data_IF_539715430617
#
_entry.id   IF_539715430617
#
_cell.length_a   1.000
_cell.length_b   1.000
_cell.length_c   1.000
_cell.angle_alpha   90.00
_cell.angle_beta   90.00
_cell.angle_gamma   90.00
#
_symmetry.space_group_name_H-M   'P 1'
#
loop_
_entity.id
_entity.type
_entity.pdbx_description
1 polymer ?
#
# COMPACT_ATOMS: atom_id res chain seq x y z
N UNK A 1 -12.36 -2.63 27.11
CA UNK A 1 -11.28 -4.08 26.69
C UNK A 1 -11.34 -4.60 25.43
N UNK A 2 -10.18 -4.77 24.45
CA UNK A 2 -10.11 -5.91 23.27
C UNK A 2 -9.62 -7.28 23.38
N UNK A 3 -10.31 -8.38 23.30
CA UNK A 3 -9.68 -9.58 23.28
C UNK A 3 -10.47 -10.11 21.94
N UNK A 4 -8.98 -10.61 21.71
CA UNK A 4 -9.11 -11.63 19.78
C UNK A 4 -9.22 -12.66 19.88
N UNK A 5 -9.34 -13.62 18.91
CA UNK A 5 -10.48 -14.47 19.28
C UNK A 5 -11.76 -15.31 19.98
N UNK A 6 -11.91 -14.10 20.36
CA UNK A 6 -13.35 -14.71 21.44
C UNK A 6 -14.89 -15.28 20.94
N UNK A 7 -14.62 -16.48 20.23
CA UNK A 7 -15.54 -17.11 19.68
C UNK A 7 -16.82 -17.73 20.52
N UNK A 8 -15.71 -17.97 21.88
CA UNK A 8 -16.71 -18.74 22.79
C UNK A 8 -16.25 -17.76 24.39
N UNK A 9 -17.66 -17.97 24.74
CA UNK A 9 -17.21 -17.55 26.38
C UNK A 9 -16.11 -17.76 27.36
N UNK A 10 -15.97 -19.29 27.34
CA UNK A 10 -14.72 -20.11 27.78
C UNK A 10 -13.69 -19.88 27.69
N UNK A 11 -13.34 -19.26 26.57
CA UNK A 11 -11.76 -18.63 26.04
C UNK A 11 -11.83 -17.30 27.36
N UNK A 12 -12.74 -16.40 26.95
CA UNK A 12 -12.97 -15.07 27.78
C UNK A 12 -12.37 -15.40 29.25
N UNK A 13 -13.07 -16.55 30.00
CA UNK A 13 -12.87 -16.84 31.07
C UNK A 13 -11.83 -17.63 31.68
N UNK A 14 -11.02 -18.18 30.58
CA UNK A 14 -9.72 -18.58 30.88
C UNK A 14 -8.79 -17.66 30.43
N UNK A 15 -8.69 -16.62 29.57
CA UNK A 15 -8.52 -15.69 29.47
C UNK A 15 -8.26 -14.55 30.65
N UNK A 16 -8.75 -14.33 31.75
CA UNK A 16 -9.33 -13.47 32.45
C UNK A 16 -8.23 -14.46 33.90
N UNK A 17 -8.54 -16.03 33.52
CA UNK A 17 -8.13 -16.35 35.40
C UNK A 17 -6.56 -16.87 34.89
N UNK A 18 -6.17 -16.61 33.37
CA UNK A 18 -4.64 -17.10 33.31
C UNK A 18 -3.78 -16.74 34.68
N UNK A 19 -2.49 -17.31 34.81
CA UNK A 19 -1.61 -16.65 36.05
C UNK A 19 -0.95 -15.45 35.25
N UNK A 20 -1.12 -15.13 33.57
CA UNK A 20 0.16 -14.70 33.08
C UNK A 20 1.40 -15.15 33.15
N UNK A 21 1.84 -16.06 33.30
CA UNK A 21 2.99 -17.04 32.87
C UNK A 21 3.13 -17.36 31.39
N UNK A 22 4.57 -17.55 30.89
CA UNK A 22 4.83 -17.87 29.92
C UNK A 22 4.45 -16.46 28.58
N UNK A 23 4.41 -17.41 27.48
CA UNK A 23 4.37 -15.86 26.02
C UNK A 23 2.76 -16.06 25.68
N UNK A 24 2.83 -14.78 25.36
CA UNK A 24 1.54 -15.01 24.70
C UNK A 24 1.40 -15.25 23.20
N UNK A 25 1.27 -16.05 23.00
CA UNK A 25 1.31 -16.47 21.34
C UNK A 25 0.38 -15.62 20.50
N UNK A 26 1.03 -15.80 19.26
CA UNK A 26 0.09 -15.26 18.09
C UNK A 26 -1.26 -15.69 17.76
N UNK A 27 -2.13 -15.04 17.43
CA UNK A 27 -3.77 -15.01 16.96
C UNK A 27 -3.67 -16.56 16.29
N UNK A 28 -2.69 -16.64 15.05
CA UNK A 28 -2.30 -18.09 14.16
C UNK A 28 -1.37 -18.58 15.02
N UNK A 29 -2.07 -20.40 14.75
CA UNK A 29 -0.54 -20.82 14.88
C UNK A 29 -0.02 -21.26 13.85
N UNK A 30 1.16 -22.32 13.88
CA UNK A 30 2.19 -22.24 12.72
C UNK A 30 1.46 -22.87 11.11
N UNK A 31 0.08 -23.51 11.62
CA UNK A 31 -0.29 -24.06 10.59
C UNK A 31 -1.51 -23.29 9.76
N UNK A 32 -1.68 -22.23 10.04
CA UNK A 32 -2.61 -20.88 9.96
C UNK A 32 -3.80 -21.04 10.60
N UNK A 33 -3.98 -22.02 11.53
CA UNK A 33 -5.60 -22.15 12.22
C UNK A 33 -5.26 -20.67 13.23
N UNK A 34 -6.70 -20.82 13.70
CA UNK A 34 -6.94 -19.94 14.96
C UNK A 34 -6.20 -20.12 16.09
N UNK A 35 -5.49 -19.43 16.60
CA UNK A 35 -4.91 -20.26 18.14
C UNK A 35 -6.10 -19.55 19.06
N UNK A 36 -6.13 -20.75 19.93
CA UNK A 36 -7.29 -19.97 20.61
C UNK A 36 -6.71 -20.32 22.27
N UNK A 37 -5.37 -20.89 22.33
CA UNK A 37 -5.09 -20.42 23.83
C UNK A 37 -5.19 -18.83 24.61
N UNK A 38 -5.58 -19.30 25.71
CA UNK A 38 -5.50 -18.03 27.08
C UNK A 38 -4.14 -17.73 27.40
N UNK A 39 -4.06 -16.77 27.44
CA UNK A 39 -3.43 -15.99 27.73
C UNK A 39 -4.16 -14.57 28.51
N UNK A 40 -3.32 -14.16 29.76
CA UNK A 40 -3.59 -12.61 30.52
C UNK A 40 -3.40 -11.55 29.76
N UNK A 41 -2.69 -11.61 28.89
CA UNK A 41 -2.37 -10.48 27.85
C UNK A 41 -2.83 -10.37 26.49
N UNK A 42 -4.05 -11.20 26.57
CA UNK A 42 -4.96 -10.92 25.34
C UNK A 42 -5.85 -10.30 25.74
N UNK A 43 -6.49 -10.07 27.13
CA UNK A 43 -6.80 -9.03 27.29
C UNK A 43 -6.42 -7.20 27.83
N UNK A 44 -6.36 -6.51 26.95
CA UNK A 44 -6.38 -5.47 27.24
C UNK A 44 -7.08 -4.52 27.34
N UNK A 45 -6.58 -3.49 28.50
CA UNK A 45 -6.94 -2.56 29.29
C UNK A 45 -7.06 -1.18 28.22
N UNK A 46 -7.72 -0.54 27.80
CA UNK A 46 -7.41 0.86 27.38
C UNK A 46 -8.04 1.81 28.49
N UNK A 47 -6.91 2.94 28.87
CA UNK A 47 -6.88 3.78 29.47
C UNK A 47 -7.39 4.92 28.85
N UNK A 48 -6.76 6.35 29.79
CA UNK A 48 -6.65 7.71 28.90
C UNK A 48 -4.99 7.46 28.38
N UNK A 49 -4.10 6.72 28.93
CA UNK A 49 -2.94 6.83 28.70
C UNK A 49 -2.70 5.32 27.25
N UNK A 50 -3.59 4.57 26.90
CA UNK A 50 -3.57 3.71 25.77
C UNK A 50 -4.16 4.52 24.69
N UNK A 51 -5.63 5.24 24.95
CA UNK A 51 -6.08 6.06 24.13
C UNK A 51 -5.82 6.91 23.61
N UNK A 52 -4.62 8.01 24.07
CA UNK A 52 -3.94 8.83 23.61
C UNK A 52 -2.57 8.35 23.27
N UNK A 53 -2.36 6.76 23.20
CA UNK A 53 -1.26 6.64 22.29
C UNK A 53 -2.11 6.28 20.49
N UNK A 54 -3.11 5.91 20.65
CA UNK A 54 -4.12 5.81 19.79
C UNK A 54 -4.46 6.62 18.54
N UNK A 55 -4.63 7.95 19.77
CA UNK A 55 -5.14 9.18 18.71
C UNK A 55 -3.62 9.79 18.58
N UNK A 56 -2.74 9.56 19.09
CA UNK A 56 -1.48 10.28 18.37
C UNK A 56 -1.27 9.47 16.96
N UNK A 57 -1.41 8.20 17.17
CA UNK A 57 -0.77 7.33 15.95
C UNK A 57 -1.94 7.24 14.91
N UNK A 58 -3.03 7.41 15.26
CA UNK A 58 -4.09 7.22 13.88
C UNK A 58 -5.10 8.49 13.77
N UNK A 59 -4.83 9.69 14.76
CA UNK A 59 -6.59 10.28 14.53
C UNK A 59 -6.10 11.38 15.42
N UNK A 60 -4.88 12.27 15.40
CA UNK A 60 -3.96 13.25 16.21
C UNK A 60 -5.68 14.34 16.37
N UNK A 61 -6.53 14.58 15.55
CA UNK A 61 -7.50 15.31 15.47
C UNK A 61 -8.36 15.18 16.54
N UNK A 62 -8.73 13.75 16.71
CA UNK A 62 -9.73 13.90 17.44
C UNK A 62 -9.93 14.29 18.98
N UNK A 63 -11.35 14.03 19.58
CA UNK A 63 -11.53 13.95 21.13
C UNK A 63 -10.99 12.41 21.73
N UNK A 64 -10.61 12.64 22.89
CA UNK A 64 -9.55 11.34 23.31
C UNK A 64 -10.85 10.52 23.62
N UNK A 65 -12.12 10.97 23.75
CA UNK A 65 -13.38 9.98 24.29
C UNK A 65 -14.00 9.53 22.70
N UNK A 66 -13.79 10.21 21.68
CA UNK A 66 -14.10 9.62 20.26
C UNK A 66 -13.10 8.77 19.32
N UNK A 67 -11.75 8.38 20.15
CA UNK A 67 -10.67 7.59 19.42
C UNK A 67 -11.32 6.13 19.28
N UNK A 68 -11.10 5.84 17.84
CA UNK A 68 -11.54 4.37 17.46
C UNK A 68 -10.77 3.65 18.12
N UNK A 69 -11.17 2.47 18.22
CA UNK A 69 -10.70 0.89 19.03
C UNK A 69 -9.84 0.55 17.73
N UNK A 70 -8.32 -0.27 18.16
CA UNK A 70 -7.71 -0.61 17.47
C UNK A 70 -8.19 -2.30 17.40
N UNK A 71 -7.41 -3.18 16.36
CA UNK A 71 -7.18 -4.64 16.38
C UNK A 71 -6.04 -5.25 16.98
N UNK A 72 -5.94 -5.26 18.02
CA UNK A 72 -5.04 -5.86 18.98
C UNK A 72 -5.06 -7.54 19.55
N UNK A 73 -4.03 -8.08 19.81
CA UNK A 73 -4.24 -9.27 20.04
C UNK A 73 -3.72 -9.62 21.52
N UNK A 74 -2.82 -8.91 22.03
CA UNK A 74 -1.95 -8.36 23.18
C UNK A 74 -1.01 -7.20 23.43
N UNK A 75 -0.86 -7.34 24.72
CA UNK A 75 -0.95 -5.51 25.32
C UNK A 75 0.87 -5.13 24.98
N UNK A 76 1.82 -6.24 24.59
CA UNK A 76 2.79 -6.21 23.93
C UNK A 76 2.67 -4.66 22.41
N UNK A 77 1.85 -5.37 21.85
CA UNK A 77 1.63 -4.45 20.34
C UNK A 77 1.19 -2.88 20.91
N UNK A 78 0.51 -2.42 22.41
CA UNK A 78 0.57 -1.09 22.45
C UNK A 78 2.08 -0.80 22.41
N UNK A 79 3.08 -1.37 22.96
CA UNK A 79 4.62 -0.93 23.27
C UNK A 79 4.84 -0.73 21.38
N UNK A 80 4.54 -1.61 20.73
CA UNK A 80 5.02 -0.88 19.26
C UNK A 80 3.85 0.74 18.85
N UNK A 81 2.88 0.43 19.42
CA UNK A 81 2.17 1.84 18.43
C UNK A 81 2.66 2.81 19.42
N UNK A 82 3.10 3.10 20.89
CA UNK A 82 3.44 3.79 21.40
C UNK A 82 4.87 4.46 20.69
N UNK A 83 5.52 3.12 20.35
CA UNK A 83 6.81 3.89 19.16
C UNK A 83 6.30 4.36 17.87
N UNK A 84 5.40 4.38 17.27
CA UNK A 84 5.09 4.67 16.08
C UNK A 84 4.11 6.23 16.36
N UNK A 85 3.84 6.43 17.47
CA UNK A 85 3.42 7.90 18.11
C UNK A 85 4.56 8.87 18.44
N UNK A 86 5.65 7.71 17.80
CA UNK A 86 7.27 8.96 18.12
C UNK A 86 7.46 9.06 16.55
N UNK A 87 6.93 8.88 15.67
CA UNK A 87 7.02 9.45 14.39
C UNK A 87 6.58 10.73 13.94
N UNK A 88 7.45 11.44 13.46
CA UNK A 88 6.74 12.78 13.80
C UNK A 88 6.34 13.59 12.13
N UNK A 89 6.76 13.03 11.03
CA UNK A 89 6.51 12.85 9.50
C UNK A 89 5.77 12.27 8.90
N UNK A 90 4.71 12.23 8.15
CA UNK A 90 3.81 11.75 7.32
C UNK A 90 3.83 11.54 5.87
N UNK A 91 3.25 10.98 5.19
CA UNK A 91 2.78 11.19 3.80
C UNK A 91 2.42 12.52 3.37
N UNK A 92 1.26 12.97 4.58
CA UNK A 92 1.23 14.28 4.06
C UNK A 92 1.70 15.83 4.31
N UNK A 93 2.42 15.31 4.85
CA UNK A 93 3.63 16.12 5.16
C UNK A 93 4.63 16.40 3.53
N UNK A 94 4.25 16.05 2.75
CA UNK A 94 5.29 15.72 1.66
C UNK A 94 4.20 16.24 0.05
N UNK A 95 4.82 16.83 -0.80
CA UNK A 95 4.23 17.20 -1.75
C UNK A 95 3.71 15.99 -2.70
N UNK A 96 2.82 15.66 -2.34
CA UNK A 96 2.08 14.66 -2.84
C UNK A 96 1.03 14.45 -4.11
N UNK A 97 0.78 13.67 -4.79
CA UNK A 97 -0.93 13.73 -5.60
C UNK A 97 -0.81 11.83 -5.52
N UNK A 98 -2.46 12.11 -4.56
CA UNK A 98 -2.88 10.65 -4.36
C UNK A 98 -4.25 10.38 -5.31
N UNK A 99 -4.36 9.34 -5.61
CA UNK A 99 -5.32 9.45 -6.76
C UNK A 99 -5.55 7.66 -6.90
N UNK A 100 -7.13 7.30 -6.66
CA UNK A 100 -7.99 6.38 -6.91
C UNK A 100 -8.12 5.88 -8.33
N UNK A 101 -7.48 6.98 -9.26
CA UNK A 101 -7.50 7.53 -10.97
C UNK A 101 -8.82 7.29 -11.73
N UNK A 102 -9.01 5.52 -11.89
CA UNK A 102 -10.37 5.47 -13.02
C UNK A 102 -11.56 4.52 -11.94
N UNK A 103 -12.34 4.77 -12.06
CA UNK A 103 -13.58 3.93 -11.41
C UNK A 103 -13.83 2.94 -12.78
N UNK A 104 -13.89 1.46 -12.29
CA UNK A 104 -14.29 0.39 -13.41
C UNK A 104 -16.07 0.79 -14.21
N UNK A 105 -17.11 0.82 -12.87
CA UNK A 105 -18.25 0.92 -13.92
C UNK A 105 -18.36 2.40 -14.09
N UNK A 106 -17.88 3.52 -13.50
CA UNK A 106 -18.35 4.75 -13.63
C UNK A 106 -17.52 5.36 -15.19
N UNK A 107 -16.34 5.01 -15.35
CA UNK A 107 -16.08 5.83 -16.52
C UNK A 107 -16.04 4.78 -17.75
N UNK A 108 -16.48 3.34 -17.75
CA UNK A 108 -16.78 2.28 -18.60
C UNK A 108 -18.70 2.84 -19.27
N UNK A 109 -19.34 3.26 -18.27
CA UNK A 109 -20.29 4.03 -18.34
C UNK A 109 -20.39 5.51 -19.17
N UNK A 110 -19.31 6.31 -18.87
CA UNK A 110 -19.46 7.16 -19.36
C UNK A 110 -18.65 7.34 -20.80
N UNK A 111 -18.19 6.02 -21.39
CA UNK A 111 -17.37 5.82 -22.39
C UNK A 111 -15.55 6.34 -22.28
N UNK A 112 -15.37 6.45 -21.17
CA UNK A 112 -13.87 7.27 -21.38
C UNK A 112 -12.74 6.01 -21.23
N UNK A 113 -13.35 4.89 -20.83
CA UNK A 113 -12.20 3.84 -21.08
C UNK A 113 -13.56 2.48 -21.40
N UNK A 114 -12.81 1.60 -21.86
CA UNK A 114 -13.65 -0.10 -21.96
C UNK A 114 -12.91 -1.42 -21.68
N UNK A 115 -14.22 -2.20 -21.66
CA UNK A 115 -13.46 -3.49 -20.94
C UNK A 115 -12.85 -4.04 -22.77
N UNK A 116 -11.39 -3.83 -22.73
CA UNK A 116 -10.44 -5.19 -23.99
C UNK A 116 -9.31 -5.31 -23.63
N UNK A 117 -9.33 -6.85 -22.70
CA UNK A 117 -7.96 -7.79 -22.46
C UNK A 117 -7.50 -7.81 -23.42
N UNK A 118 -6.17 -7.04 -23.53
CA UNK A 118 -4.98 -7.06 -24.64
C UNK A 118 -3.44 -6.46 -23.76
N UNK A 119 -2.50 -7.00 -24.56
CA UNK A 119 -1.15 -6.44 -24.56
C UNK A 119 -1.39 -5.02 -24.82
N UNK A 120 -1.06 -3.75 -23.95
CA UNK A 120 -1.24 -2.51 -24.17
C UNK A 120 -0.45 -2.03 -24.64
N UNK A 121 -0.31 -0.73 -25.72
CA UNK A 121 0.70 -0.05 -26.15
C UNK A 121 0.82 0.96 -25.14
N UNK A 122 2.01 1.07 -24.51
CA UNK A 122 2.42 1.67 -23.17
C UNK A 122 2.23 3.38 -23.58
N UNK A 123 2.97 3.41 -24.96
CA UNK A 123 3.41 5.03 -25.45
C UNK A 123 2.08 6.09 -25.76
N UNK A 124 0.59 4.96 -25.94
CA UNK A 124 -0.60 5.15 -26.21
C UNK A 124 -1.27 5.53 -24.60
N UNK A 125 -1.00 5.59 -23.44
CA UNK A 125 -1.64 4.97 -22.62
C UNK A 125 -2.61 3.94 -21.84
N UNK A 126 -2.21 3.18 -22.92
CA UNK A 126 -3.08 1.88 -22.81
C UNK A 126 -2.85 0.70 -21.16
N UNK A 127 -1.73 0.80 -21.07
CA UNK A 127 -1.89 -0.32 -19.41
C UNK A 127 -2.51 0.85 -18.35
N UNK A 128 -3.77 -0.08 -18.43
CA UNK A 128 -3.92 0.97 -16.68
C UNK A 128 -4.16 -1.01 -15.91
N UNK A 129 -3.40 -0.74 -14.78
CA UNK A 129 -3.23 -1.14 -13.82
C UNK A 129 -4.68 -1.51 -13.36
N UNK A 130 -4.35 -2.86 -12.53
CA UNK A 130 -6.00 -3.34 -11.53
C UNK A 130 -4.99 -4.05 -10.45
N UNK A 131 -5.74 -4.42 -9.31
CA UNK A 131 -5.18 -4.68 -7.92
C UNK A 131 -4.81 -6.47 -8.28
N UNK A 132 -5.65 -6.97 -8.83
CA UNK A 132 -4.67 -8.11 -9.32
C UNK A 132 -3.15 -8.56 -9.59
N UNK A 133 -3.14 -7.28 -10.59
CA UNK A 133 -1.39 -7.34 -10.82
C UNK A 133 -0.61 -7.29 -9.91
N UNK A 134 -0.56 -6.12 -8.85
CA UNK A 134 0.09 -5.64 -8.24
C UNK A 134 0.54 -6.42 -6.58
N UNK A 135 1.33 -7.72 -5.88
CA UNK A 135 1.77 -8.21 -5.01
C UNK A 135 3.15 -7.16 -3.99
N UNK A 136 3.25 -7.53 -3.02
CA UNK A 136 3.86 -7.14 -2.25
C UNK A 136 5.29 -6.81 -2.86
N UNK A 137 5.45 -5.63 -3.02
CA UNK A 137 6.92 -5.30 -3.73
C UNK A 137 7.28 -5.25 -4.66
N UNK A 138 5.79 -6.55 -5.88
CA UNK A 138 5.84 -6.82 -7.00
C UNK A 138 4.72 -6.40 -8.04
N UNK A 139 5.10 -5.36 -8.86
CA UNK A 139 3.97 -4.48 -9.92
C UNK A 139 3.58 -5.49 -11.03
N UNK A 140 3.90 -6.57 -10.98
CA UNK A 140 3.76 -7.60 -12.41
C UNK A 140 3.70 -9.03 -11.95
N UNK A 141 2.81 -9.03 -10.87
CA UNK A 141 2.67 -10.44 -9.92
C UNK A 141 1.73 -11.44 -10.96
N UNK A 142 0.64 -10.60 -11.76
CA UNK A 142 -0.23 -11.65 -12.59
C UNK A 142 -0.31 -10.33 -13.93
N UNK A 143 -0.81 -11.03 -14.60
CA UNK A 143 -1.38 -10.80 -16.25
C UNK A 143 -2.84 -11.52 -16.32
N UNK A 144 -3.83 -10.67 -16.58
CA UNK A 144 -5.04 -11.28 -17.32
C UNK A 144 -5.12 -12.37 -18.40
N UNK A 145 -5.84 -13.28 -18.69
CA UNK A 145 -5.76 -14.50 -19.58
C UNK A 145 -6.63 -13.41 -20.51
N UNK A 146 -6.56 -14.16 -21.88
CA UNK A 146 -6.79 -13.11 -23.37
C UNK A 146 -8.52 -13.54 -22.85
N UNK A 147 -9.41 -14.32 -22.04
CA UNK A 147 -10.38 -13.69 -21.65
C UNK A 147 -10.33 -14.04 -19.90
N UNK A 148 -10.67 -12.75 -19.48
CA UNK A 148 -10.62 -12.50 -18.40
C UNK A 148 -11.85 -11.42 -17.54
N UNK A 149 -12.50 -12.49 -16.65
CA UNK A 149 -14.12 -11.88 -16.11
C UNK A 149 -13.86 -12.13 -14.84
N UNK A 150 -13.39 -13.38 -13.82
CA UNK A 150 -12.90 -13.17 -12.58
C UNK A 150 -11.82 -13.21 -12.16
N UNK A 151 -11.46 -13.24 -10.66
CA UNK A 151 -10.15 -13.19 -10.39
C UNK A 151 -9.17 -14.39 -10.33
N UNK A 152 -9.68 -15.64 -10.65
CA UNK A 152 -9.31 -16.89 -10.81
C UNK A 152 -8.57 -16.86 -12.47
N UNK A 153 -8.99 -15.70 -12.93
CA UNK A 153 -8.61 -15.71 -15.03
C UNK A 153 -7.16 -14.98 -14.58
N UNK A 154 -6.72 -14.61 -14.05
CA UNK A 154 -5.13 -14.21 -14.05
C UNK A 154 -4.22 -15.35 -13.73
N UNK A 155 -3.24 -15.59 -14.90
CA UNK A 155 -1.78 -15.88 -14.66
C UNK A 155 -0.92 -15.31 -13.48
N UNK A 156 -0.19 -16.60 -12.70
CA UNK A 156 0.87 -16.01 -12.21
C UNK A 156 2.36 -16.00 -12.98
N UNK A 157 2.86 -14.75 -12.75
CA UNK A 157 4.09 -14.64 -13.65
C UNK A 157 4.68 -15.01 -12.54
N UNK A 158 6.53 -15.61 -13.53
CA UNK A 158 7.36 -16.21 -12.99
C UNK A 158 8.26 -14.87 -12.86
N UNK A 159 8.87 -14.23 -11.74
CA UNK A 159 9.74 -12.93 -12.15
C UNK A 159 11.26 -13.30 -12.97
N UNK A 160 11.85 -14.70 -12.71
CA UNK A 160 12.85 -15.28 -13.62
C UNK A 160 12.62 -15.73 -14.77
N UNK A 161 11.38 -15.43 -15.15
CA UNK A 161 11.31 -15.77 -16.62
C UNK A 161 11.00 -14.42 -17.32
N UNK A 162 10.67 -13.66 -16.73
CA UNK A 162 10.62 -11.81 -17.52
C UNK A 162 11.42 -11.59 -18.61
N UNK A 163 11.10 -11.34 -19.46
CA UNK A 163 11.37 -10.58 -20.48
C UNK A 163 11.67 -9.09 -19.88
N UNK A 164 12.75 -8.56 -20.63
CA UNK A 164 13.45 -7.51 -20.05
C UNK A 164 12.10 -5.79 -20.28
N UNK A 165 11.35 -6.46 -21.66
CA UNK A 165 10.60 -4.99 -21.93
C UNK A 165 9.29 -5.78 -21.25
N UNK A 166 9.19 -6.14 -20.42
CA UNK A 166 7.48 -7.56 -20.26
C UNK A 166 6.92 -6.29 -19.87
N UNK A 167 5.21 -6.39 -20.47
CA UNK A 167 4.47 -5.52 -20.20
C UNK A 167 3.23 -6.62 -19.64
N UNK A 168 2.65 -6.39 -18.88
CA UNK A 168 1.42 -7.22 -18.37
C UNK A 168 0.26 -7.25 -19.64
N UNK A 169 -0.57 -8.01 -19.92
CA UNK A 169 -1.95 -7.50 -20.26
C UNK A 169 -2.59 -6.81 -19.35
N UNK A 170 -3.65 -5.47 -19.68
CA UNK A 170 -4.86 -4.92 -19.39
C UNK A 170 -5.95 -5.55 -19.78
N UNK A 171 -7.06 -5.36 -18.24
CA UNK A 171 -8.84 -5.66 -18.89
C UNK A 171 -8.91 -4.17 -19.44
N UNK A 172 -8.76 -3.32 -19.20
CA UNK A 172 -9.05 -2.23 -19.33
C UNK A 172 -8.39 -0.79 -20.15
N UNK A 173 -8.62 -0.73 -21.48
CA UNK A 173 -7.86 0.25 -22.09
C UNK A 173 -8.99 2.02 -22.35
N UNK A 174 -8.17 2.83 -22.23
CA UNK A 174 -8.69 4.22 -22.31
C UNK A 174 -9.84 4.16 -24.02
N UNK A 175 -11.01 4.38 -23.89
CA UNK A 175 -12.06 4.97 -25.08
C UNK A 175 -11.40 6.33 -25.31
N UNK A 176 -10.87 7.50 -25.23
CA UNK A 176 -10.63 8.70 -25.54
C UNK A 176 -9.08 8.77 -26.03
N UNK A 177 -9.11 9.72 -26.85
CA UNK A 177 -7.96 10.66 -27.39
C UNK A 177 -7.33 10.45 -26.20
N UNK A 178 -5.41 10.77 -26.56
CA UNK A 178 -4.47 11.13 -25.30
C UNK A 178 -4.69 12.33 -24.68
N UNK A 179 -5.03 13.41 -25.57
CA UNK A 179 -5.32 14.63 -25.16
C UNK A 179 -6.55 14.59 -24.34
N UNK A 180 -7.81 14.18 -24.85
CA UNK A 180 -9.21 13.81 -23.74
C UNK A 180 -8.70 12.93 -22.57
N UNK A 181 -8.09 11.79 -21.92
CA UNK A 181 -7.55 11.47 -21.51
C UNK A 181 -6.34 12.38 -20.05
N UNK A 182 -5.83 13.28 -20.61
CA UNK A 182 -4.98 14.34 -20.29
C UNK A 182 -5.52 15.01 -18.78
N UNK A 183 -6.93 14.92 -18.95
CA UNK A 183 -7.71 15.60 -18.53
C UNK A 183 -8.04 15.01 -17.08
N UNK A 184 -8.29 13.58 -17.23
CA UNK A 184 -8.52 12.71 -16.00
C UNK A 184 -6.87 12.63 -15.04
N UNK A 185 -5.51 12.53 -15.71
CA UNK A 185 -4.48 12.56 -15.06
C UNK A 185 -3.98 13.39 -14.62
N UNK A 186 -4.13 14.44 -14.23
CA UNK A 186 -3.87 16.14 -13.79
C UNK A 186 -3.31 15.92 -12.30
N UNK A 187 -2.10 16.14 -12.14
CA UNK A 187 -1.28 15.76 -11.40
C UNK A 187 -0.40 17.28 -10.16
N UNK A 188 0.87 17.31 -10.32
CA UNK A 188 1.13 18.58 -9.67
C UNK A 188 0.89 19.48 -10.83
N UNK A 189 0.60 21.13 -10.24
CA UNK A 189 0.68 22.40 -10.93
C UNK A 189 2.30 22.61 -10.99
N UNK A 190 2.56 22.96 -12.49
CA UNK A 190 3.91 23.61 -12.78
C UNK A 190 3.64 24.89 -13.28
N UNK A 191 3.21 25.39 -13.19
CA UNK A 191 2.56 26.68 -13.67
C UNK A 191 1.54 27.63 -13.83
N UNK A 192 1.17 28.95 -14.37
CA UNK A 192 -0.15 29.03 -15.04
C UNK A 192 0.11 29.57 -16.46
N UNK A 193 -1.26 29.66 -17.09
CA UNK A 193 -1.50 30.36 -18.48
C UNK A 193 -1.24 31.86 -18.20
N UNK A 194 -1.79 32.15 -19.35
CA UNK A 194 -1.75 33.35 -19.94
C UNK A 194 -3.27 34.01 -19.26
N UNK A 195 -4.26 33.15 -19.53
CA UNK A 195 -5.58 33.44 -18.48
C UNK A 195 -5.86 33.43 -16.91
N UNK A 196 -4.70 33.17 -16.45
CA UNK A 196 -4.41 32.81 -14.80
C UNK A 196 -4.73 31.13 -14.47
N UNK A 197 -4.97 29.88 -15.73
CA UNK A 197 -5.28 28.68 -15.18
C UNK A 197 -4.37 28.03 -14.87
N UNK A 198 -4.78 26.94 -14.16
CA UNK A 198 -3.70 26.09 -13.85
C UNK A 198 -2.77 25.33 -15.00
N UNK A 199 -1.64 25.11 -15.29
CA UNK A 199 -1.35 24.22 -15.92
C UNK A 199 -0.65 22.78 -15.13
N UNK A 200 -0.91 22.29 -15.28
CA UNK A 200 -0.68 20.44 -14.87
C UNK A 200 0.05 19.68 -15.40
N UNK A 201 1.56 19.13 -14.76
CA UNK A 201 2.46 18.11 -15.08
C UNK A 201 1.13 16.69 -14.82
N UNK A 202 1.07 15.87 -15.72
CA UNK A 202 0.34 14.73 -15.60
C UNK A 202 1.02 13.64 -14.71
N UNK A 203 0.40 13.30 -13.53
CA UNK A 203 0.73 11.94 -12.14
C UNK A 203 1.38 10.78 -13.09
N UNK A 204 0.74 10.76 -14.16
CA UNK A 204 1.28 9.52 -15.00
C UNK A 204 2.72 9.44 -15.43
N UNK A 205 3.27 10.36 -15.28
CA UNK A 205 4.86 10.66 -15.73
C UNK A 205 5.59 11.11 -14.45
N UNK A 206 5.23 10.38 -13.49
CA UNK A 206 6.13 9.80 -12.44
C UNK A 206 5.98 8.47 -12.27
N UNK A 207 6.87 8.06 -11.48
CA UNK A 207 6.78 6.31 -11.21
C UNK A 207 5.73 6.95 -9.36
N UNK A 208 4.80 5.67 -9.09
CA UNK A 208 4.28 6.11 -8.30
C UNK A 208 4.19 4.45 -6.85
N UNK A 209 3.68 4.73 -5.97
CA UNK A 209 3.65 3.41 -5.13
C UNK A 209 2.29 3.32 -5.23
N UNK A 210 1.70 2.38 -5.95
CA UNK A 210 0.17 1.85 -5.92
C UNK A 210 0.10 1.24 -4.52
N UNK A 211 -1.06 0.97 -3.78
CA UNK A 211 -1.55 0.29 -2.61
C UNK A 211 -2.74 -0.42 -3.48
N UNK A 212 -2.68 -1.86 -2.88
CA UNK A 212 -4.14 -2.56 -3.29
C UNK A 212 -4.98 -1.20 -2.08
N UNK A 213 -6.55 -1.44 -2.88
CA UNK A 213 -7.25 -0.68 -2.04
C UNK A 213 -7.71 -1.39 -0.77
N UNK A 214 -8.39 -2.62 -1.83
CA UNK A 214 -9.12 -3.96 -0.39
C UNK A 214 -7.93 -4.59 0.65
N UNK A 215 -8.03 -4.53 1.25
CA UNK A 215 -6.87 -4.93 2.19
C UNK A 215 -7.64 -6.34 3.51
N UNK A 216 -7.00 -7.72 3.57
CA UNK A 216 -7.73 -8.15 4.59
C UNK A 216 -6.71 -8.55 5.91
N UNK A 217 -7.00 -8.02 6.77
CA UNK A 217 -7.26 -8.37 8.29
C UNK A 217 -6.67 -8.99 8.72
N UNK A 218 -6.88 -10.58 7.95
CA UNK A 218 -7.12 -11.91 8.08
C UNK A 218 -5.58 -12.81 7.50
N UNK A 219 -4.98 -11.88 6.82
CA UNK A 219 -4.11 -12.08 5.71
C UNK A 219 -3.09 -11.94 6.16
N UNK A 220 -1.73 -13.29 5.95
CA UNK A 220 -0.58 -12.89 6.22
C UNK A 220 -0.03 -11.34 5.91
N UNK A 221 -0.36 -10.82 4.90
CA UNK A 221 0.14 -9.43 4.59
C UNK A 221 -1.44 -8.35 4.03
N UNK A 222 -1.55 -7.48 5.11
CA UNK A 222 -2.65 -6.91 4.71
C UNK A 222 -2.27 -5.07 4.23
N UNK A 223 -0.77 -4.74 4.07
CA UNK A 223 -0.67 -3.09 3.17
C UNK A 223 0.06 -3.87 1.97
N UNK A 224 -0.55 -4.12 0.72
CA UNK A 224 -0.07 -4.72 -0.60
C UNK A 224 0.27 -3.48 -1.66
N UNK A 225 1.90 -3.07 -1.76
CA UNK A 225 1.99 -2.12 -2.61
C UNK A 225 3.07 -2.29 -3.48
N UNK A 226 3.61 -1.78 -4.73
CA UNK A 226 4.88 -1.47 -5.35
C UNK A 226 4.47 -0.60 -6.18
N UNK A 227 5.80 -0.33 -7.10
CA UNK A 227 5.87 0.87 -7.54
C UNK A 227 5.57 0.70 -8.97
N UNK A 228 4.89 1.40 -9.22
CA UNK A 228 4.04 1.26 -10.17
C UNK A 228 4.98 2.44 -11.56
N UNK A 229 5.27 1.69 -12.94
CA UNK A 229 5.79 2.45 -13.66
C UNK A 229 4.91 3.62 -14.65
N UNK A 230 5.83 4.58 -15.05
CA UNK A 230 5.54 6.01 -15.96
C UNK A 230 4.61 5.77 -17.10
N UNK A 231 3.92 5.92 -17.30
CA UNK A 231 3.11 6.37 -18.30
C UNK A 231 1.67 5.47 -18.70
N UNK A 232 1.54 4.80 -17.51
CA UNK A 232 0.35 3.77 -17.04
C UNK A 232 -0.68 4.69 -16.11
N UNK A 233 -1.85 4.05 -15.91
CA UNK A 233 -3.07 4.07 -15.12
C UNK A 233 -3.72 3.77 -14.69
N UNK A 234 -4.51 3.24 -13.58
CA UNK A 234 -5.26 2.27 -12.63
C UNK A 234 -6.70 2.58 -12.57
N UNK A 235 -7.16 1.47 -12.06
CA UNK A 235 -8.43 1.60 -11.23
C UNK A 235 -8.41 1.62 -10.61
N UNK A 236 -9.64 1.98 -9.89
CA UNK A 236 -9.83 2.33 -7.85
C UNK A 236 -9.49 1.12 -7.00
N UNK A 237 -9.46 0.03 -7.40
CA UNK A 237 -8.64 -1.07 -6.63
C UNK A 237 -7.27 -1.20 -6.09
N UNK A 238 -6.53 -0.09 -6.81
CA UNK A 238 -5.53 0.64 -6.77
C UNK A 238 -5.56 2.37 -5.65
N UNK A 239 -4.99 2.79 -4.87
CA UNK A 239 -4.97 3.79 -4.78
C UNK A 239 -3.33 4.15 -4.83
N UNK A 240 -2.75 5.04 -5.92
CA UNK A 240 -1.54 5.61 -5.82
C UNK A 240 -1.01 6.71 -5.02
N UNK A 241 0.12 6.98 -5.04
CA UNK A 241 0.81 7.98 -4.64
C UNK A 241 2.56 8.40 -5.27
N UNK A 242 2.07 9.49 -6.11
CA UNK A 242 3.36 10.00 -6.82
C UNK A 242 3.59 11.22 -5.69
N UNK A 243 4.99 11.44 -5.95
CA UNK A 243 5.90 12.25 -5.49
C UNK A 243 6.37 13.12 -6.47
N UNK A 244 6.75 14.41 -5.81
CA UNK A 244 7.75 15.15 -7.17
C UNK A 244 9.46 14.18 -6.67
N UNK A 245 9.87 13.68 -5.64
CA UNK A 245 10.98 13.49 -5.35
C UNK A 245 10.92 11.77 -5.41
N UNK A 246 11.42 11.32 -6.73
CA UNK A 246 11.74 9.30 -6.26
C UNK A 246 12.46 9.27 -4.89
N UNK A 247 13.42 9.70 -4.28
CA UNK A 247 13.53 9.60 -3.52
C UNK A 247 12.65 8.94 -2.06
N UNK A 248 11.67 9.78 -1.78
CA UNK A 248 10.55 10.18 -1.21
C UNK A 248 9.56 8.83 -1.48
N UNK A 249 8.92 9.14 -2.72
CA UNK A 249 8.63 6.95 -3.66
C UNK A 249 8.96 6.11 -3.17
N UNK A 250 10.47 6.15 -3.37
CA UNK A 250 11.02 4.68 -3.09
C UNK A 250 11.16 4.68 -1.95
N UNK A 251 10.87 5.56 -0.61
CA UNK A 251 11.23 5.18 0.81
C UNK A 251 9.70 5.07 1.10
N UNK A 252 9.01 5.07 0.46
CA UNK A 252 7.12 4.68 0.95
C UNK A 252 7.10 3.54 0.37
N UNK A 253 7.76 3.24 -0.61
CA UNK A 253 7.51 1.89 -1.06
C UNK A 253 8.16 0.54 -0.65
N UNK A 254 9.13 0.88 0.24
CA UNK A 254 9.64 0.32 0.98
C UNK A 254 9.74 -0.04 2.52
N UNK A 255 8.98 1.29 2.86
CA UNK A 255 8.37 0.93 4.25
C UNK A 255 6.88 0.30 4.05
N UNK A 256 6.19 0.75 2.81
CA UNK A 256 5.13 -0.23 2.73
C UNK A 256 4.90 -1.78 2.43
N UNK A 257 6.75 -1.82 2.28
CA UNK A 257 6.92 -3.39 2.20
C UNK A 257 7.24 -3.83 3.31
N UNK A 258 7.55 -2.86 4.71
CA UNK A 258 8.26 -3.58 6.00
C UNK A 258 6.92 -4.21 6.89
N UNK A 259 7.11 -4.85 7.85
CA UNK A 259 6.17 -5.40 8.99
C UNK A 259 5.67 -4.69 9.53
N UNK A 260 6.11 -3.36 9.82
CA UNK A 260 5.73 -1.92 10.75
C UNK A 260 4.82 -1.49 10.08
N UNK A 261 4.90 -0.97 8.52
CA UNK A 261 3.88 -0.54 8.13
C UNK A 261 2.24 -1.64 7.83
N UNK A 262 2.75 -2.78 7.36
CA UNK A 262 1.68 -3.82 7.10
C UNK A 262 0.85 -3.76 8.86
N UNK A 263 1.91 -4.15 10.04
CA UNK A 263 1.43 -3.87 11.37
C UNK A 263 0.10 -2.34 10.96
N UNK A 264 0.67 -1.47 11.34
CA UNK A 264 -0.20 -0.18 11.25
C UNK A 264 -1.19 -0.14 10.26
N UNK A 265 -1.43 -0.68 9.53
CA UNK A 265 -2.60 -0.69 8.77
C UNK A 265 -3.60 -2.00 9.23
N UNK A 266 -2.97 -3.33 9.70
CA UNK A 266 -3.40 -4.11 10.25
C UNK A 266 -4.65 -3.60 11.27
N UNK A 267 -3.42 -3.22 12.51
CA UNK A 267 -3.71 -2.52 13.54
C UNK A 267 -5.25 -1.90 13.57
N UNK A 268 -5.48 -0.86 12.66
CA UNK A 268 -6.35 0.19 12.33
C UNK A 268 -7.93 -1.02 12.27
N UNK A 269 -7.69 -2.33 11.67
CA UNK A 269 -8.53 -2.76 11.40
C UNK A 269 -9.62 -2.89 10.09
N UNK A 270 -9.07 -2.35 9.32
CA UNK A 270 -9.71 -1.39 8.54
C UNK A 270 -10.03 -2.81 7.01
N UNK A 271 -10.98 -2.44 6.33
CA UNK A 271 -10.93 -3.47 4.86
C UNK A 271 -10.89 -2.84 3.70
N UNK A 272 -10.48 -1.21 3.77
CA UNK A 272 -10.04 -0.55 2.80
C UNK A 272 -8.75 0.49 2.92
N UNK A 273 -7.20 0.77 2.00
CA UNK A 273 -6.80 1.65 2.12
C UNK A 273 -6.36 2.79 1.11
N UNK A 274 -7.65 3.63 2.05
CA UNK A 274 -8.15 5.42 1.28
C UNK A 274 -7.13 5.83 1.25
N UNK A 275 -7.34 7.50 0.72
CA UNK A 275 -5.96 8.26 0.40
C UNK A 275 -5.90 8.95 1.58
N UNK A 276 -6.97 9.22 2.40
CA UNK A 276 -6.65 10.05 3.66
C UNK A 276 -6.07 8.68 4.60
N UNK A 277 -6.19 7.35 4.73
CA UNK A 277 -5.57 6.43 5.20
C UNK A 277 -3.98 6.65 4.89
N UNK A 278 -3.68 6.58 3.52
CA UNK A 278 -2.27 6.60 2.74
C UNK A 278 -1.42 7.61 3.34
N UNK A 279 -2.04 9.23 3.65
CA UNK A 279 -1.53 10.33 3.87
C UNK A 279 -0.86 10.11 5.18
N UNK A 280 -1.50 9.41 6.55
CA UNK A 280 -1.03 9.13 7.26
C UNK A 280 -0.05 8.38 7.89
N UNK A 281 0.37 7.43 6.75
CA UNK A 281 1.47 6.77 6.63
C UNK A 281 2.66 7.18 7.08
N UNK A 282 3.40 6.76 8.51
CA UNK A 282 4.84 7.57 8.65
C UNK A 282 5.67 7.29 7.21
N UNK A 283 6.35 8.31 7.06
CA UNK A 283 6.90 8.75 6.46
C UNK A 283 8.79 9.26 7.23
N UNK A 284 9.67 8.87 6.48
CA UNK A 284 11.26 10.04 6.67
C UNK A 284 12.00 9.12 7.87
N UNK A 285 12.96 8.05 7.10
CA UNK A 285 13.71 7.42 8.24
C UNK A 285 14.88 8.37 8.41
N UNK A 286 15.99 7.47 9.28
CA UNK A 286 16.98 8.24 9.50
C UNK A 286 17.88 8.04 8.17
N UNK A 287 18.47 8.61 7.44
CA UNK A 287 19.44 8.49 6.07
C UNK A 287 20.60 7.57 6.68
N UNK A 288 20.90 6.80 7.46
CA UNK A 288 21.71 5.61 7.88
C UNK A 288 21.71 4.63 7.29
N UNK A 289 19.73 4.36 7.08
CA UNK A 289 18.97 2.94 6.87
C UNK A 289 18.71 3.22 5.28
N UNK A 290 18.67 4.56 4.37
CA UNK A 290 18.23 4.61 3.50
C UNK A 290 18.93 3.79 2.50
N UNK A 291 20.12 3.32 2.36
CA UNK A 291 20.87 3.03 1.15
C UNK A 291 20.51 1.35 0.87
N UNK A 292 20.40 0.86 2.41
CA UNK A 292 19.92 -0.60 2.39
C UNK A 292 18.18 -0.94 1.87
N UNK A 293 17.30 0.61 2.58
CA UNK A 293 15.63 0.20 2.58
C UNK A 293 15.47 0.52 0.47
N UNK A 294 16.58 1.06 0.13
CA UNK A 294 16.52 2.07 -1.25
C UNK A 294 17.00 0.63 -2.56
N UNK A 295 18.00 -0.18 -2.14
CA UNK A 295 18.43 -1.03 -2.77
C UNK A 295 18.20 -2.11 -3.00
N UNK A 296 16.98 -2.67 -2.07
CA UNK A 296 16.29 -3.78 -1.52
C UNK A 296 15.06 -3.52 -2.15
N UNK A 297 14.14 -2.46 -2.08
CA UNK A 297 13.52 -1.74 -2.43
C UNK A 297 13.11 -2.15 -4.32
N UNK A 298 14.45 -1.25 -4.96
CA UNK A 298 14.80 -1.14 -6.30
C UNK A 298 14.80 -2.44 -6.58
N UNK A 299 15.28 -3.61 -6.02
CA UNK A 299 15.39 -5.00 -6.43
C UNK A 299 14.19 -5.96 -6.99
N UNK A 300 13.40 -5.60 -5.98
CA UNK A 300 12.16 -6.29 -5.80
C UNK A 300 10.86 -5.42 -6.83
N UNK A 301 11.35 -4.26 -7.29
CA UNK A 301 10.10 -3.89 -7.42
C UNK A 301 10.29 -3.49 -9.10
N UNK A 302 11.87 -3.36 -9.70
CA UNK A 302 12.42 -2.58 -10.80
C UNK A 302 12.57 -3.81 -11.85
N UNK A 303 12.02 -4.93 -12.10
CA UNK A 303 11.56 -6.19 -12.83
C UNK A 303 12.03 -6.07 -14.32
N UNK A 304 11.75 -5.01 -15.07
CA UNK A 304 11.92 -4.84 -16.30
C UNK A 304 12.75 -3.00 -16.75
N UNK A 305 12.98 -3.42 -17.96
CA UNK A 305 13.49 -1.92 -18.20
C UNK A 305 12.83 -0.76 -18.14
N UNK A 306 11.30 -0.87 -18.39
CA UNK A 306 10.35 0.00 -17.98
C UNK A 306 10.86 1.03 -16.67
N UNK A 307 11.46 0.64 -15.58
CA UNK A 307 12.18 1.50 -14.19
C UNK A 307 13.79 2.11 -15.02
N UNK A 308 14.38 1.68 -16.01
CA UNK A 308 15.85 1.98 -16.11
C UNK A 308 16.21 3.55 -15.36
N UNK A 309 15.22 4.29 -15.88
CA UNK A 309 15.31 5.92 -15.43
C UNK A 309 15.64 5.85 -13.93
N UNK A 310 14.48 5.10 -13.30
CA UNK A 310 14.16 5.13 -11.66
C UNK A 310 15.70 4.30 -11.57
N UNK A 311 15.87 3.58 -11.65
CA UNK A 311 17.81 2.86 -11.41
C UNK A 311 18.09 3.39 -11.71
N UNK A 312 18.53 4.20 -12.52
CA UNK A 312 19.90 5.06 -13.26
C UNK A 312 19.86 5.97 -11.77
N UNK A 313 18.87 7.16 -11.99
CA UNK A 313 18.43 7.79 -11.20
C UNK A 313 18.91 8.05 -9.05
N UNK A 314 18.64 6.60 -8.77
CA UNK A 314 19.05 6.29 -7.62
C UNK A 314 19.75 5.39 -7.05
N UNK A 315 20.59 5.02 -7.94
CA UNK A 315 22.17 4.55 -7.83
C UNK A 315 22.82 4.89 -6.50
N UNK A 316 23.48 4.33 -5.97
CA UNK A 316 24.25 4.15 -4.75
C UNK A 316 25.08 3.12 -4.85
N UNK A 317 26.74 3.84 -4.68
CA UNK A 317 27.71 2.67 -4.59
C UNK A 317 27.80 1.97 -3.63
N UNK A 318 27.12 2.12 -2.21
CA UNK A 318 26.70 1.13 -1.35
C UNK A 318 26.03 0.54 -1.90
N UNK A 319 25.15 0.16 -2.69
CA UNK A 319 24.62 -1.41 -3.25
C UNK A 319 25.03 -2.02 -3.80
N UNK A 320 26.66 -2.06 -3.75
CA UNK A 320 27.47 -2.91 -4.04
C UNK A 320 27.91 -3.78 -3.11
N UNK A 321 27.64 -3.25 -1.98
CA UNK A 321 27.85 -3.69 -0.37
C UNK A 321 26.97 -4.88 -0.01
N UNK A 322 25.98 -4.63 -0.33
CA UNK A 322 24.32 -5.68 0.02
C UNK A 322 24.48 -6.68 0.10
N UNK A 323 24.03 -7.75 1.03
CA UNK A 323 24.14 -8.97 0.95
C UNK A 323 23.00 -9.57 1.49
N UNK A 324 22.48 -10.37 0.51
CA UNK A 324 20.93 -10.87 0.87
C UNK A 324 21.09 -12.12 1.47
#
# INVERSE_FOLDING_TARGET
KSIHNLFHPNTVDACLSHDGHGHCEGIKDNKGNWNVNAHKDRVVDFTDKELKILRDVFEEDAALESVGMVTIHAKELIVVLSKMAEFKTHVKDYVTKITAALHETGDVDKGTMIRNTKVPNVDNYELIYAGPLVSLANPISKTPRSSCVLNSDYDTIVPTELKADYVPRTNYVPNITKSEFASYIKGFIIGQDSDGQDIYDNWINYYRVGFREFVGSTSERTLIGAIIPRYCSHIYTIDSVAFRSNTDMVELAGLGSSLPLDFYIKAMGVSHVSPGRIQKLPLGIADKYKPALFSRTLLLNCLTTHYADLWQEMWDGAYKNETW
#
